data_IF_943634892516
#
_entry.id   IF_943634892516
#
_cell.length_a   1.000
_cell.length_b   1.000
_cell.length_c   1.000
_cell.angle_alpha   90.00
_cell.angle_beta   90.00
_cell.angle_gamma   90.00
#
_symmetry.space_group_name_H-M   'P 1'
#
loop_
_entity.id
_entity.type
_entity.pdbx_description
1 polymer ?
#
# COMPACT_ATOMS: atom_id res chain seq x y z
N UNK A 1 3.05 -24.66 31.56
CA UNK A 1 1.97 -25.23 30.74
C UNK A 1 0.06 -24.43 30.59
N UNK A 2 -0.11 -24.69 32.14
CA UNK A 2 -1.80 -24.31 31.91
C UNK A 2 -1.96 -22.45 32.39
N UNK A 3 -0.54 -21.85 32.47
CA UNK A 3 -0.65 -20.13 32.33
C UNK A 3 -0.88 -19.76 31.40
N UNK A 4 -0.29 -20.00 30.25
CA UNK A 4 -0.08 -19.89 28.86
C UNK A 4 -1.62 -20.41 28.13
N UNK A 5 -1.93 -21.40 28.73
CA UNK A 5 -2.98 -21.75 28.06
C UNK A 5 -4.37 -20.63 28.27
N UNK A 6 -4.45 -20.21 29.79
CA UNK A 6 -5.18 -19.43 30.02
C UNK A 6 -5.31 -18.21 29.23
N UNK A 7 -3.95 -17.69 29.34
CA UNK A 7 -4.01 -16.52 28.32
C UNK A 7 -4.28 -16.54 26.63
N UNK A 8 -4.63 -17.95 26.27
CA UNK A 8 -5.22 -18.13 25.11
C UNK A 8 -6.41 -18.29 25.08
N UNK A 9 -6.97 -18.45 26.22
CA UNK A 9 -8.96 -18.72 26.26
C UNK A 9 -9.09 -16.99 26.85
N UNK A 10 -8.18 -16.59 27.32
CA UNK A 10 -8.73 -14.66 26.90
C UNK A 10 -8.55 -13.80 25.74
N UNK A 11 -8.13 -14.76 24.51
CA UNK A 11 -7.16 -13.99 23.79
C UNK A 11 -8.57 -13.81 22.64
N UNK A 12 -8.75 -12.37 22.35
CA UNK A 12 -9.41 -11.61 22.12
C UNK A 12 -9.49 -12.33 20.44
N UNK A 13 -11.08 -12.86 20.02
CA UNK A 13 -11.00 -13.72 19.09
C UNK A 13 -11.34 -12.91 17.77
N UNK A 14 -11.52 -11.80 17.79
CA UNK A 14 -11.99 -10.50 16.68
C UNK A 14 -10.76 -9.79 16.45
N UNK A 15 -9.60 -9.82 17.57
CA UNK A 15 -8.48 -9.42 17.06
C UNK A 15 -7.54 -9.95 16.12
N UNK A 16 -7.13 -10.91 16.63
CA UNK A 16 -6.90 -12.13 16.27
C UNK A 16 -7.10 -12.63 15.06
N UNK A 17 -8.37 -12.83 14.50
CA UNK A 17 -9.09 -12.97 13.51
C UNK A 17 -8.61 -12.17 12.14
N UNK A 18 -9.05 -10.50 12.24
CA UNK A 18 -8.36 -9.37 11.72
C UNK A 18 -6.89 -9.10 11.46
N UNK A 19 -6.02 -9.37 12.67
CA UNK A 19 -4.93 -9.87 12.40
C UNK A 19 -4.60 -10.89 10.69
N UNK A 20 -4.89 -12.07 11.32
CA UNK A 20 -4.47 -13.20 10.57
C UNK A 20 -5.38 -12.85 9.25
N UNK A 21 -6.60 -12.10 9.17
CA UNK A 21 -6.97 -12.18 7.62
C UNK A 21 -6.29 -10.87 7.16
N UNK A 22 -5.19 -9.81 7.85
CA UNK A 22 -3.89 -9.03 7.30
C UNK A 22 -3.00 -9.96 6.80
N UNK A 23 -2.69 -10.82 7.90
CA UNK A 23 -1.60 -11.45 7.20
C UNK A 23 -1.46 -12.42 5.69
N UNK A 24 -2.72 -13.14 6.20
CA UNK A 24 -2.80 -13.69 4.91
C UNK A 24 -3.36 -13.05 3.50
N UNK A 25 -3.44 -11.75 3.79
CA UNK A 25 -3.81 -10.31 2.44
C UNK A 25 -2.68 -10.74 2.15
N UNK A 26 -1.49 -9.70 3.01
CA UNK A 26 -0.17 -10.24 2.73
C UNK A 26 0.35 -11.15 2.08
N UNK A 27 0.60 -12.36 2.46
CA UNK A 27 1.30 -13.18 2.53
C UNK A 27 0.42 -13.95 1.00
N UNK A 28 -0.75 -13.86 0.55
CA UNK A 28 -1.29 -13.80 -0.91
C UNK A 28 -0.89 -13.11 -2.14
N UNK A 29 0.03 -11.94 -1.42
CA UNK A 29 0.01 -10.63 -2.15
C UNK A 29 1.98 -11.40 -2.60
N UNK A 30 1.93 -11.75 -1.54
CA UNK A 30 4.00 -11.46 -1.66
C UNK A 30 3.56 -12.96 -2.66
N UNK A 31 3.31 -14.17 -2.26
CA UNK A 31 3.69 -15.39 -2.63
C UNK A 31 3.07 -15.11 -4.36
N UNK A 32 2.00 -14.54 -4.95
CA UNK A 32 1.65 -14.55 -6.03
C UNK A 32 2.67 -13.64 -6.96
N UNK A 33 2.89 -12.62 -6.26
CA UNK A 33 4.06 -11.90 -6.87
C UNK A 33 5.36 -12.33 -6.90
N UNK A 34 6.13 -12.70 -5.78
CA UNK A 34 7.09 -13.70 -6.02
C UNK A 34 7.34 -14.61 -7.33
N UNK A 35 5.93 -15.21 -7.38
CA UNK A 35 5.69 -16.48 -8.05
C UNK A 35 5.81 -16.15 -9.71
N UNK A 36 5.42 -14.73 -10.32
CA UNK A 36 5.27 -14.37 -11.09
C UNK A 36 6.82 -13.74 -11.58
N UNK A 37 7.97 -13.28 -10.33
CA UNK A 37 8.90 -12.80 -10.88
C UNK A 37 10.08 -13.80 -11.06
N UNK A 38 9.77 -15.23 -10.10
CA UNK A 38 10.67 -16.22 -10.77
C UNK A 38 10.35 -16.88 -12.33
N UNK A 39 9.06 -17.28 -12.42
CA UNK A 39 8.58 -17.79 -13.98
C UNK A 39 9.44 -16.49 -14.69
N UNK A 40 9.13 -15.35 -14.19
CA UNK A 40 9.39 -14.34 -15.24
C UNK A 40 10.88 -14.27 -15.58
N UNK A 41 11.75 -14.41 -14.62
CA UNK A 41 13.42 -14.76 -14.74
C UNK A 41 13.83 -15.52 -15.41
N UNK A 42 13.09 -16.58 -14.93
CA UNK A 42 13.30 -18.31 -15.69
C UNK A 42 13.27 -18.53 -17.12
N UNK A 43 11.59 -17.55 -17.64
CA UNK A 43 11.42 -17.53 -18.90
C UNK A 43 12.36 -16.52 -19.74
N UNK A 44 13.01 -15.54 -18.91
CA UNK A 44 14.21 -14.69 -19.69
C UNK A 44 15.62 -14.94 -19.61
N UNK A 45 15.56 -16.62 -18.98
CA UNK A 45 16.91 -16.90 -18.41
C UNK A 45 16.78 -18.19 -20.00
N UNK A 46 15.36 -18.45 -20.17
CA UNK A 46 15.76 -19.71 -21.52
C UNK A 46 15.36 -19.11 -22.68
N UNK A 47 14.86 -17.60 -22.76
CA UNK A 47 14.97 -16.70 -24.23
C UNK A 47 16.65 -16.54 -24.54
N UNK A 48 17.34 -16.92 -23.85
CA UNK A 48 18.85 -16.49 -24.30
C UNK A 48 19.04 -17.40 -25.03
N UNK A 49 18.67 -18.60 -25.07
CA UNK A 49 18.65 -19.63 -25.92
C UNK A 49 18.42 -19.54 -27.78
N UNK A 50 17.45 -18.16 -28.26
CA UNK A 50 17.34 -18.26 -28.95
C UNK A 50 18.80 -17.14 -29.82
N UNK A 51 19.66 -16.11 -28.67
CA UNK A 51 20.25 -15.84 -28.91
C UNK A 51 21.96 -16.65 -29.38
N UNK A 52 22.59 -15.92 -30.39
CA UNK A 52 24.08 -16.64 -31.07
C UNK A 52 25.04 -16.67 -29.59
N UNK A 53 25.56 -17.64 -30.06
CA UNK A 53 26.43 -18.10 -28.55
C UNK A 53 27.47 -17.14 -28.03
N UNK A 54 27.88 -16.20 -28.77
CA UNK A 54 28.53 -15.34 -28.47
C UNK A 54 28.51 -13.85 -27.74
N UNK A 55 27.32 -13.59 -28.42
CA UNK A 55 25.67 -12.23 -27.73
C UNK A 55 25.43 -13.11 -26.31
N UNK A 56 24.92 -14.26 -26.33
CA UNK A 56 24.66 -14.60 -24.89
C UNK A 56 25.41 -14.68 -23.48
N UNK A 57 26.64 -15.23 -23.97
CA UNK A 57 27.68 -15.41 -22.58
C UNK A 57 28.19 -13.96 -22.91
N UNK A 58 28.48 -12.84 -23.64
CA UNK A 58 28.77 -11.22 -23.28
C UNK A 58 27.77 -10.56 -22.09
N UNK A 59 26.23 -11.25 -22.54
CA UNK A 59 25.52 -10.49 -22.19
C UNK A 59 25.02 -11.01 -20.68
N UNK A 60 25.36 -12.22 -20.30
CA UNK A 60 24.94 -13.21 -19.08
C UNK A 60 25.63 -12.59 -18.34
N UNK A 61 27.25 -12.00 -18.95
CA UNK A 61 28.78 -11.73 -17.62
C UNK A 61 28.28 -10.57 -17.74
N UNK A 62 28.04 -9.59 -18.41
CA UNK A 62 27.48 -7.79 -18.45
C UNK A 62 26.36 -8.04 -17.34
N UNK A 63 25.34 -9.10 -17.19
CA UNK A 63 23.94 -8.85 -16.08
C UNK A 63 24.96 -9.19 -14.71
N UNK A 64 25.49 -9.73 -14.88
CA UNK A 64 26.46 -10.67 -13.56
C UNK A 64 27.05 -9.98 -12.99
N UNK A 65 28.03 -8.82 -13.81
CA UNK A 65 28.84 -7.31 -13.62
C UNK A 65 27.83 -6.73 -12.95
N UNK A 66 26.73 -6.01 -13.64
CA UNK A 66 25.93 -5.18 -13.25
C UNK A 66 25.18 -5.66 -12.12
N UNK A 67 24.91 -6.83 -11.42
CA UNK A 67 24.38 -7.55 -10.52
C UNK A 67 25.16 -7.42 -8.85
N UNK A 68 26.65 -7.73 -9.57
CA UNK A 68 27.92 -7.39 -8.44
C UNK A 68 28.10 -6.55 -7.90
N UNK A 69 27.77 -4.87 -8.79
CA UNK A 69 27.87 -3.90 -9.21
C UNK A 69 27.03 -3.21 -7.92
N UNK A 70 25.83 -3.32 -8.43
CA UNK A 70 24.70 -3.20 -7.28
C UNK A 70 24.43 -3.71 -5.99
N UNK A 71 25.08 -4.95 -5.88
CA UNK A 71 25.45 -5.35 -4.28
C UNK A 71 26.04 -4.82 -3.74
N UNK A 72 27.32 -4.51 -4.70
CA UNK A 72 28.78 -3.56 -3.90
C UNK A 72 28.13 -2.90 -3.12
N UNK A 73 27.34 -1.55 -4.26
CA UNK A 73 26.45 0.24 -4.15
C UNK A 73 25.53 -0.42 -2.52
N UNK A 74 24.79 -1.11 -2.94
CA UNK A 74 23.89 -1.57 -1.83
C UNK A 74 24.67 -1.67 -0.49
N UNK A 75 25.63 -2.52 -0.86
CA UNK A 75 26.59 -2.68 0.91
C UNK A 75 27.30 -1.87 1.37
N UNK A 76 28.19 -0.99 0.45
CA UNK A 76 28.63 0.47 1.06
C UNK A 76 27.72 1.01 1.59
N UNK A 77 26.50 1.51 0.93
CA UNK A 77 25.50 2.27 1.24
C UNK A 77 25.12 1.78 2.56
N UNK A 78 24.34 0.77 3.56
CA UNK A 78 24.22 0.30 4.26
C UNK A 78 25.13 0.52 5.21
N UNK A 79 25.96 -0.02 5.17
CA UNK A 79 27.41 0.16 5.87
C UNK A 79 27.55 1.86 6.33
N UNK A 80 27.09 2.75 5.25
CA UNK A 80 27.62 4.64 5.90
C UNK A 80 26.04 4.81 6.27
N UNK A 81 25.20 4.28 5.89
CA UNK A 81 23.52 4.97 6.21
C UNK A 81 23.03 3.52 7.46
N UNK A 82 23.81 2.82 7.60
CA UNK A 82 23.08 1.84 8.35
C UNK A 82 21.14 1.33 8.16
N UNK A 83 21.27 1.97 6.94
CA UNK A 83 19.47 1.81 6.43
C UNK A 83 19.67 0.29 5.82
N UNK A 84 19.33 -0.94 6.62
CA UNK A 84 19.34 -2.14 6.48
C UNK A 84 17.68 -2.28 4.78
N UNK A 85 17.42 -1.09 5.14
CA UNK A 85 16.01 -1.33 3.89
C UNK A 85 16.64 -1.47 2.23
N UNK A 86 17.12 -0.97 1.37
CA UNK A 86 17.65 -1.52 0.83
C UNK A 86 18.40 -2.64 0.80
N UNK A 87 19.28 -3.84 1.36
CA UNK A 87 19.37 -4.68 1.42
C UNK A 87 18.49 -5.32 1.22
N UNK A 88 17.15 -5.35 1.96
CA UNK A 88 16.21 -6.12 1.64
C UNK A 88 15.66 -6.24 0.36
N UNK A 89 15.97 -5.12 -0.62
CA UNK A 89 15.66 -4.76 -1.98
C UNK A 89 16.28 -6.17 -3.03
N UNK A 90 18.02 -5.35 -2.34
CA UNK A 90 19.35 -6.09 -3.17
C UNK A 90 19.22 -7.46 -2.93
N UNK A 91 18.68 -8.24 -1.76
CA UNK A 91 18.56 -9.76 -1.77
C UNK A 91 17.30 -9.98 -2.36
N UNK A 92 16.34 -9.64 -2.68
CA UNK A 92 15.12 -10.20 -3.59
C UNK A 92 15.66 -9.76 -5.22
N UNK A 93 16.40 -9.25 -5.23
CA UNK A 93 17.16 -8.82 -6.62
C UNK A 93 17.83 -9.86 -6.98
N UNK A 94 18.88 -10.06 -6.57
CA UNK A 94 19.89 -11.54 -6.19
C UNK A 94 18.77 -12.24 -6.34
N UNK A 95 17.91 -12.83 -5.63
CA UNK A 95 17.16 -14.08 -5.58
C UNK A 95 16.20 -14.51 -6.99
N UNK A 96 16.06 -13.42 -7.16
CA UNK A 96 15.57 -13.10 -9.01
C UNK A 96 16.64 -13.46 -9.83
N UNK A 97 17.70 -12.36 -10.36
CA UNK A 97 19.03 -12.97 -10.57
C UNK A 97 19.48 -14.68 -11.07
N UNK A 98 19.34 -15.05 -9.52
CA UNK A 98 20.00 -16.65 -9.45
C UNK A 98 18.82 -17.49 -10.12
N UNK A 99 17.57 -17.28 -10.14
CA UNK A 99 16.60 -17.88 -11.10
C UNK A 99 16.55 -17.76 -12.73
N UNK A 100 17.37 -16.25 -13.03
CA UNK A 100 17.27 -16.17 -13.91
C UNK A 100 18.73 -16.64 -14.85
N UNK A 101 19.62 -17.23 -13.40
CA UNK A 101 20.56 -18.13 -14.17
C UNK A 101 20.65 -19.77 -14.59
N UNK A 102 19.50 -19.90 -13.32
CA UNK A 102 19.37 -21.27 -13.48
C UNK A 102 18.61 -21.39 -14.78
N UNK A 103 17.71 -20.83 -15.31
CA UNK A 103 16.94 -20.62 -16.62
C UNK A 103 17.93 -20.67 -17.44
N UNK A 104 18.91 -19.73 -17.75
CA UNK A 104 20.14 -20.05 -18.61
C UNK A 104 21.17 -21.44 -18.88
N UNK A 105 21.41 -21.64 -17.22
CA UNK A 105 22.28 -23.16 -17.70
C UNK A 105 21.63 -23.93 -18.23
N UNK A 106 20.11 -24.17 -17.67
CA UNK A 106 19.50 -25.18 -18.17
C UNK A 106 19.29 -25.18 -19.79
N UNK A 107 19.22 -24.18 -20.57
CA UNK A 107 19.12 -24.37 -21.74
C UNK A 107 20.89 -24.86 -22.27
N UNK A 108 21.69 -24.84 -21.32
CA UNK A 108 23.13 -25.40 -21.92
C UNK A 108 23.13 -26.94 -21.85
N UNK A 109 22.22 -27.48 -20.67
CA UNK A 109 22.20 -28.91 -20.86
C UNK A 109 20.96 -29.88 -21.43
N UNK A 110 20.12 -28.67 -21.97
CA UNK A 110 18.68 -29.63 -22.78
C UNK A 110 18.09 -28.28 -23.68
N UNK A 111 18.03 -29.02 -24.76
CA UNK A 111 17.54 -28.61 -26.20
C UNK A 111 15.93 -28.16 -25.61
N UNK A 112 15.80 -26.91 -26.15
CA UNK A 112 14.45 -26.36 -25.73
C UNK A 112 13.60 -26.77 -27.23
N UNK A 113 12.40 -27.63 -26.76
CA UNK A 113 11.40 -28.13 -28.08
C UNK A 113 10.44 -26.87 -27.64
N UNK A 114 10.12 -26.34 -29.24
CA UNK A 114 8.38 -25.40 -29.04
C UNK A 114 7.67 -25.53 -28.86
N UNK A 115 7.38 -26.90 -28.23
CA UNK A 115 6.20 -27.28 -27.32
C UNK A 115 6.52 -26.62 -25.99
N UNK A 116 7.78 -26.50 -25.31
CA UNK A 116 7.81 -26.30 -24.08
C UNK A 116 8.42 -25.11 -24.05
N UNK A 117 8.59 -24.12 -24.61
CA UNK A 117 8.57 -22.48 -24.79
C UNK A 117 7.23 -22.62 -25.05
N UNK A 118 6.06 -22.82 -25.30
CA UNK A 118 5.31 -21.90 -26.14
C UNK A 118 4.36 -22.76 -24.33
N UNK A 119 3.97 -23.56 -23.70
CA UNK A 119 3.70 -24.33 -22.18
C UNK A 119 4.29 -23.16 -21.29
N UNK A 120 5.63 -22.68 -21.46
CA UNK A 120 6.32 -21.54 -19.91
C UNK A 120 5.91 -20.81 -20.96
N UNK A 121 5.15 -19.57 -21.91
CA UNK A 121 5.03 -18.77 -21.86
C UNK A 121 3.21 -18.80 -21.74
N UNK A 122 2.74 -19.89 -21.92
CA UNK A 122 1.38 -19.98 -21.27
C UNK A 122 1.16 -19.34 -19.84
N UNK A 123 1.95 -20.39 -18.86
CA UNK A 123 1.97 -20.27 -17.54
C UNK A 123 2.43 -18.95 -17.38
N UNK A 124 2.89 -18.73 -17.62
CA UNK A 124 4.02 -17.35 -17.83
C UNK A 124 2.71 -15.89 -17.95
N UNK A 125 1.89 -16.28 -19.05
CA UNK A 125 0.67 -15.47 -18.89
C UNK A 125 -0.21 -15.58 -18.40
N UNK A 126 -0.82 -16.91 -17.84
CA UNK A 126 -1.74 -17.35 -16.45
C UNK A 126 -0.94 -16.33 -15.50
N UNK A 127 0.03 -16.79 -14.93
CA UNK A 127 0.94 -15.60 -13.77
C UNK A 127 0.82 -14.18 -13.94
N UNK A 128 1.01 -13.69 -14.97
CA UNK A 128 0.57 -12.72 -15.76
C UNK A 128 -0.36 -12.40 -14.96
N UNK A 129 -1.71 -12.46 -15.48
CA UNK A 129 -3.22 -12.22 -15.17
C UNK A 129 -3.50 -12.30 -13.63
N UNK A 130 -2.89 -13.46 -13.30
CA UNK A 130 -2.99 -13.77 -11.32
C UNK A 130 -2.68 -12.55 -10.75
N UNK A 131 -1.26 -12.50 -10.98
CA UNK A 131 -0.43 -11.33 -10.34
C UNK A 131 -0.98 -10.00 -10.64
N UNK A 132 -1.55 -9.59 -11.98
CA UNK A 132 -2.37 -8.31 -12.06
C UNK A 132 -3.89 -8.37 -11.68
N UNK A 133 -4.29 -9.47 -10.96
CA UNK A 133 -5.57 -9.76 -10.43
C UNK A 133 -5.53 -9.24 -8.63
N UNK A 134 -4.60 -10.01 -8.58
CA UNK A 134 -3.90 -9.59 -7.36
C UNK A 134 -3.39 -8.47 -6.53
N UNK A 135 -3.09 -7.73 -7.68
CA UNK A 135 -2.50 -6.67 -7.38
C UNK A 135 -2.91 -5.47 -7.69
N UNK A 136 -4.36 -5.51 -8.35
CA UNK A 136 -5.34 -4.30 -8.38
C UNK A 136 -6.61 -5.14 -7.20
N UNK A 137 -6.93 -5.69 -7.78
CA UNK A 137 -8.47 -6.33 -7.05
C UNK A 137 -8.34 -6.69 -5.32
N UNK A 138 -7.22 -7.04 -4.92
CA UNK A 138 -7.07 -7.29 -3.39
C UNK A 138 -7.33 -6.44 -2.72
N UNK A 139 -6.21 -5.09 -2.46
CA UNK A 139 -6.44 -3.59 -2.20
C UNK A 139 -7.81 -3.03 -2.10
N UNK A 140 -8.46 -3.27 -3.28
CA UNK A 140 -9.82 -2.51 -3.27
C UNK A 140 -10.89 -3.46 -2.17
N UNK A 141 -10.90 -4.73 -2.14
CA UNK A 141 -11.52 -5.52 -1.91
C UNK A 141 -11.46 -5.80 -0.07
N UNK A 142 -10.17 -5.29 0.68
CA UNK A 142 -9.23 -4.88 1.24
C UNK A 142 -10.10 -3.76 2.26
N UNK A 143 -9.67 -3.11 1.37
CA UNK A 143 -10.50 -1.57 1.85
C UNK A 143 -11.75 -1.75 2.01
N UNK A 144 -12.93 -2.04 1.07
CA UNK A 144 -13.77 -2.30 1.02
C UNK A 144 -14.20 -3.25 2.19
N UNK A 145 -13.66 -3.96 2.70
CA UNK A 145 -13.73 -4.98 4.45
C UNK A 145 -13.78 -3.73 5.12
N UNK A 146 -12.44 -3.39 5.11
CA UNK A 146 -12.09 -2.83 6.36
C UNK A 146 -13.54 -1.21 6.44
N UNK A 147 -13.83 -0.72 5.51
CA UNK A 147 -14.97 0.18 5.71
C UNK A 147 -16.35 -0.09 5.95
N UNK A 148 -16.49 -1.08 5.38
CA UNK A 148 -17.60 -2.02 5.90
C UNK A 148 -17.64 -2.77 7.18
N UNK A 149 -16.64 -3.24 8.06
CA UNK A 149 -16.56 -4.03 8.93
C UNK A 149 -15.98 -3.19 10.18
N UNK A 150 -14.98 -2.57 10.37
CA UNK A 150 -13.79 -1.86 10.80
C UNK A 150 -14.01 -0.67 11.27
N UNK A 151 -14.21 0.08 9.96
CA UNK A 151 -14.10 1.39 10.48
C UNK A 151 -15.37 2.51 9.63
N UNK A 152 -15.69 3.23 10.41
CA UNK A 152 -16.54 4.38 9.64
C UNK A 152 -16.64 5.25 9.16
N UNK A 153 -16.91 4.55 7.66
CA UNK A 153 -16.42 5.80 6.44
C UNK A 153 -17.43 6.75 6.40
N UNK A 154 -18.47 7.29 6.71
CA UNK A 154 -19.61 8.26 7.16
C UNK A 154 -18.57 9.84 7.82
N UNK A 155 -18.06 8.59 9.04
CA UNK A 155 -17.38 9.48 9.88
C UNK A 155 -16.06 10.11 9.39
N UNK A 156 -15.38 9.43 8.60
CA UNK A 156 -14.65 9.45 7.74
C UNK A 156 -14.53 10.74 6.40
N UNK A 157 -16.06 10.47 6.35
CA UNK A 157 -16.36 11.50 5.28
C UNK A 157 -16.20 11.37 3.40
N UNK A 158 -15.76 9.54 4.09
CA UNK A 158 -15.95 8.84 2.45
C UNK A 158 -16.94 8.68 1.76
N UNK A 159 -17.28 9.45 0.80
CA UNK A 159 -18.70 9.46 0.32
C UNK A 159 -18.50 9.63 -1.26
N UNK A 160 -19.59 9.42 -2.12
CA UNK A 160 -19.63 9.21 -4.14
C UNK A 160 -19.90 11.11 -3.79
N UNK A 161 -19.55 11.84 -4.79
CA UNK A 161 -20.24 13.34 -4.56
C UNK A 161 -21.77 13.87 -4.70
N UNK A 162 -22.43 12.63 -5.31
CA UNK A 162 -23.77 12.60 -5.18
C UNK A 162 -24.31 12.60 -3.89
N UNK A 163 -23.71 11.68 -2.64
CA UNK A 163 -24.04 11.26 -1.48
C UNK A 163 -24.29 12.61 -0.54
N UNK A 164 -25.22 12.69 0.09
CA UNK A 164 -25.48 13.72 1.22
C UNK A 164 -23.98 14.28 1.85
N UNK A 165 -23.74 15.52 2.40
CA UNK A 165 -22.52 15.89 2.57
C UNK A 165 -22.23 14.96 4.49
N UNK A 166 -20.83 14.54 4.79
CA UNK A 166 -20.58 14.39 5.92
C UNK A 166 -21.41 14.85 7.66
N UNK A 167 -21.33 14.09 8.29
CA UNK A 167 -22.44 14.65 9.47
C UNK A 167 -22.13 15.24 9.85
N UNK A 168 -22.30 16.22 11.35
CA UNK A 168 -21.31 16.98 11.69
C UNK A 168 -20.41 16.46 12.65
N UNK A 169 -20.90 15.18 13.57
CA UNK A 169 -19.86 14.46 13.94
C UNK A 169 -19.18 14.18 12.62
N UNK A 170 -18.01 14.31 12.61
CA UNK A 170 -16.78 14.02 11.80
C UNK A 170 -15.40 14.29 11.94
N UNK A 171 -14.40 13.65 11.64
CA UNK A 171 -13.01 13.63 11.54
C UNK A 171 -12.72 15.53 11.58
N UNK A 172 -13.30 15.68 10.41
CA UNK A 172 -12.35 17.12 10.55
C UNK A 172 -13.19 17.76 11.37
N UNK A 173 -14.03 18.06 11.98
CA UNK A 173 -14.68 18.75 12.97
C UNK A 173 -13.67 18.45 14.41
N UNK A 174 -14.20 17.21 14.06
CA UNK A 174 -13.25 16.13 15.65
C UNK A 174 -11.64 16.75 15.73
N UNK A 175 -10.91 16.80 14.64
CA UNK A 175 -9.85 17.25 14.33
C UNK A 175 -9.26 18.52 15.11
N UNK A 176 -10.14 19.14 15.01
CA UNK A 176 -10.39 20.75 15.46
C UNK A 176 -10.20 20.78 16.99
N UNK A 177 -10.92 20.13 17.45
CA UNK A 177 -10.61 20.03 18.89
C UNK A 177 -8.94 20.11 19.32
N UNK A 178 -8.89 21.27 20.87
CA UNK A 178 -7.78 21.60 21.21
C UNK A 178 -7.01 20.64 22.07
N UNK A 179 -7.94 20.23 22.94
CA UNK A 179 -7.23 19.10 24.07
C UNK A 179 -6.74 17.71 22.89
N UNK A 180 -5.54 17.62 23.06
CA UNK A 180 -4.99 16.08 22.70
C UNK A 180 -5.45 15.23 23.14
N UNK A 181 -5.80 14.67 24.13
CA UNK A 181 -6.34 13.64 24.98
C UNK A 181 -7.82 13.41 24.69
N UNK A 182 -8.22 14.49 24.34
CA UNK A 182 -10.11 14.47 23.98
C UNK A 182 -10.46 14.33 22.74
N UNK A 183 -9.65 14.44 21.64
CA UNK A 183 -9.48 14.25 20.61
C UNK A 183 -9.18 13.34 20.31
N UNK A 184 -8.21 12.92 20.60
CA UNK A 184 -7.83 11.40 20.10
C UNK A 184 -8.66 10.34 20.75
N UNK A 185 -9.15 10.34 21.74
CA UNK A 185 -10.31 9.53 22.84
C UNK A 185 -11.47 9.66 21.33
N UNK A 186 -12.30 10.70 21.32
CA UNK A 186 -13.41 10.99 20.81
C UNK A 186 -13.37 10.47 19.31
N UNK A 187 -11.84 10.88 18.37
CA UNK A 187 -11.82 10.44 16.95
C UNK A 187 -11.76 8.69 17.29
N UNK A 188 -11.09 8.27 18.29
CA UNK A 188 -11.19 6.79 18.06
C UNK A 188 -12.54 5.85 18.77
N UNK A 189 -13.33 6.63 19.19
CA UNK A 189 -14.49 5.47 19.70
C UNK A 189 -15.63 5.94 18.28
N UNK A 190 -15.57 7.38 17.33
CA UNK A 190 -16.08 7.18 16.33
C UNK A 190 -15.56 6.67 15.33
N UNK A 191 -14.03 6.97 15.08
CA UNK A 191 -13.53 6.10 13.64
C UNK A 191 -13.90 4.66 13.44
N UNK A 192 -13.56 3.84 14.72
CA UNK A 192 -13.60 2.27 14.71
C UNK A 192 -15.45 1.85 15.25
N UNK A 193 -15.76 0.59 14.70
CA UNK A 193 -16.75 0.46 15.06
C UNK A 193 -16.78 -0.65 16.51
N UNK A 194 -17.20 -0.82 17.31
CA UNK A 194 -17.58 -1.21 18.74
C UNK A 194 -17.01 -2.42 18.77
N UNK A 195 -17.23 -3.30 17.77
CA UNK A 195 -16.40 -4.71 17.81
C UNK A 195 -14.90 -4.33 17.95
N UNK A 196 -14.57 -3.39 17.39
CA UNK A 196 -12.73 -3.66 16.96
C UNK A 196 -12.37 -2.73 18.10
N UNK A 197 -12.55 -1.97 18.74
CA UNK A 197 -11.91 -0.81 19.64
C UNK A 197 -11.16 -1.10 20.32
N UNK A 198 -11.18 -1.96 20.82
CA UNK A 198 -10.08 -2.83 22.12
C UNK A 198 -8.85 -3.68 21.40
N UNK A 199 -8.74 -3.12 19.92
CA UNK A 199 -7.40 -3.76 19.03
C UNK A 199 -7.69 -3.03 17.87
N UNK A 200 -8.12 -1.97 17.69
CA UNK A 200 -7.78 -1.10 16.39
C UNK A 200 -7.99 0.00 16.61
N UNK A 201 -6.65 1.19 16.68
CA UNK A 201 -6.73 2.18 16.69
C UNK A 201 -6.16 3.12 15.64
N UNK A 202 -6.78 4.01 15.57
CA UNK A 202 -6.01 5.60 14.55
C UNK A 202 -4.68 6.13 15.36
N UNK A 203 -3.69 5.44 15.38
CA UNK A 203 -2.57 5.74 16.13
C UNK A 203 -1.70 7.28 15.31
N UNK A 204 -2.20 7.33 14.22
CA UNK A 204 -1.45 8.60 13.64
C UNK A 204 -2.17 9.36 12.68
N UNK A 205 -2.68 10.89 13.54
CA UNK A 205 -3.13 11.43 12.57
C UNK A 205 -2.48 12.81 11.57
N UNK A 206 -1.55 12.55 10.71
CA UNK A 206 -1.25 13.72 9.87
C UNK A 206 -1.63 14.63 9.39
N UNK A 207 -1.61 15.70 9.40
CA UNK A 207 -2.41 17.03 8.38
C UNK A 207 -1.35 17.71 7.54
N UNK A 208 -1.94 17.78 6.54
CA UNK A 208 -1.33 18.27 5.28
C UNK A 208 -2.14 19.77 4.99
N UNK A 209 -1.38 21.07 5.04
CA UNK A 209 -2.39 21.88 5.08
C UNK A 209 -1.97 22.82 3.28
N UNK A 210 -2.63 22.86 2.41
CA UNK A 210 -2.27 23.33 1.10
C UNK A 210 -2.79 24.92 1.16
N UNK A 211 -2.22 25.53 0.83
CA UNK A 211 -2.23 27.23 0.98
C UNK A 211 -2.27 27.61 -0.63
N UNK A 212 -3.19 28.70 -1.20
CA UNK A 212 -3.25 29.36 -2.37
C UNK A 212 -3.33 30.65 -2.45
N UNK A 213 -3.17 31.27 -3.38
CA UNK A 213 -3.55 32.77 -3.30
C UNK A 213 -4.60 33.07 -3.74
N UNK A 214 -6.27 33.75 -2.98
CA UNK A 214 -7.15 34.22 -2.96
C UNK A 214 -7.26 35.55 -3.70
N UNK A 215 -7.80 35.86 -4.70
CA UNK A 215 -8.51 37.23 -4.93
C UNK A 215 -9.58 37.67 -3.99
N UNK A 216 -9.44 38.98 -3.55
CA UNK A 216 -10.43 39.15 -2.74
C UNK A 216 -10.81 40.43 -3.69
N UNK A 217 -11.68 40.60 -4.32
CA UNK A 217 -12.30 41.96 -4.82
C UNK A 217 -13.13 42.57 -3.81
N UNK A 218 -12.24 43.63 -3.38
CA UNK A 218 -12.70 44.58 -2.90
C UNK A 218 -13.90 45.35 -3.33
N UNK A 219 -14.84 45.54 -2.66
CA UNK A 219 -16.10 46.63 -3.86
C UNK A 219 -14.86 48.22 -3.03
N UNK A 220 -15.20 48.75 -4.11
CA UNK A 220 -14.95 50.07 -4.56
C UNK A 220 -12.92 50.29 -4.32
N UNK A 221 -12.54 50.76 -5.32
CA UNK A 221 -11.43 51.87 -5.81
C UNK A 221 -10.12 51.09 -5.23
N UNK A 222 -9.88 49.99 -4.63
CA UNK A 222 -8.85 49.16 -4.38
C UNK A 222 -8.10 48.08 -5.36
N UNK A 223 -6.63 48.06 -5.55
CA UNK A 223 -6.05 47.66 -6.31
C UNK A 223 -6.26 45.83 -5.73
N UNK A 224 -6.10 44.81 -6.51
CA UNK A 224 -6.69 43.20 -6.18
C UNK A 224 -5.77 42.93 -5.24
N UNK A 225 -6.32 42.96 -3.90
CA UNK A 225 -5.39 42.47 -2.72
C UNK A 225 -5.21 40.86 -2.96
N UNK A 226 -3.84 40.43 -3.02
CA UNK A 226 -3.46 38.89 -2.79
C UNK A 226 -3.03 38.31 -1.66
N UNK A 227 -3.94 37.42 -1.05
CA UNK A 227 -3.68 36.97 0.62
C UNK A 227 -3.48 35.09 0.31
N UNK A 228 -2.88 34.68 0.54
CA UNK A 228 -2.65 33.64 0.83
C UNK A 228 -3.38 32.92 1.87
N UNK A 229 -4.46 31.97 1.58
CA UNK A 229 -5.36 31.79 2.22
C UNK A 229 -5.24 29.77 1.95
N UNK A 230 -5.86 29.43 3.18
CA UNK A 230 -5.85 27.90 2.89
C UNK A 230 -7.02 27.53 1.99
N UNK A 231 -6.59 26.56 0.81
CA UNK A 231 -6.83 25.63 -0.12
C UNK A 231 -7.54 24.96 0.44
N UNK A 232 -7.33 24.12 1.10
CA UNK A 232 -7.45 22.17 1.41
C UNK A 232 -6.72 21.90 2.37
N UNK A 233 -7.29 21.34 3.12
CA UNK A 233 -6.30 20.56 4.75
C UNK A 233 -6.84 19.14 4.11
N UNK A 234 -5.13 18.48 3.93
CA UNK A 234 -5.36 16.95 3.65
C UNK A 234 -4.99 16.01 5.12
N UNK A 235 -5.76 14.98 5.11
CA UNK A 235 -5.41 14.54 6.35
C UNK A 235 -5.09 12.67 6.09
N UNK A 236 -4.02 12.35 6.89
CA UNK A 236 -3.67 11.32 6.56
C UNK A 236 -3.37 9.90 7.92
N UNK A 237 -5.07 9.52 8.02
CA UNK A 237 -5.33 8.54 9.11
C UNK A 237 -4.79 7.29 9.01
N UNK A 238 -3.84 6.73 10.02
CA UNK A 238 -2.86 5.61 9.94
C UNK A 238 -3.66 4.76 11.23
N UNK A 239 -3.79 3.47 10.67
CA UNK A 239 -4.73 2.78 11.31
C UNK A 239 -3.70 1.59 11.70
N UNK A 240 -3.60 1.14 13.00
CA UNK A 240 -2.97 0.11 13.36
C UNK A 240 -4.02 -1.12 13.88
N UNK A 241 -4.30 -2.42 14.20
CA UNK A 241 -3.76 -3.91 14.75
C UNK A 241 -3.17 -4.23 15.32
N UNK A 242 -3.79 -4.26 16.86
CA UNK A 242 -3.16 -5.03 18.26
C UNK A 242 -3.80 -6.60 18.37
N UNK A 243 -2.96 -7.43 18.02
CA UNK A 243 -3.93 -8.39 17.51
C UNK A 243 -3.75 -9.03 19.35
N UNK A 244 -3.17 -8.93 20.03
CA UNK A 244 -3.24 -9.12 21.82
C UNK A 244 -4.06 -7.76 22.17
N UNK A 245 -4.51 -6.90 21.70
CA UNK A 245 -5.21 -5.66 22.52
C UNK A 245 -4.04 -4.51 22.82
N UNK A 246 -4.89 -3.25 22.51
CA UNK A 246 -3.80 -1.95 22.86
C UNK A 246 -2.83 -1.90 23.91
N UNK A 247 -3.42 -2.52 24.80
CA UNK A 247 -2.37 -2.36 26.21
C UNK A 247 -1.25 -3.36 25.89
N UNK A 248 -0.92 -4.58 25.16
CA UNK A 248 0.42 -5.48 24.94
C UNK A 248 1.54 -4.74 23.63
N UNK A 249 0.81 -3.59 23.25
CA UNK A 249 2.15 -2.89 22.21
C UNK A 249 2.69 -3.77 21.08
N UNK A 250 1.70 -4.82 20.75
CA UNK A 250 2.65 -5.59 20.08
C UNK A 250 1.35 -5.49 18.77
N UNK A 251 1.87 -4.14 17.76
CA UNK A 251 0.70 -3.86 16.85
C UNK A 251 1.46 -3.64 15.50
N UNK A 252 0.47 -3.42 13.94
CA UNK A 252 1.23 -3.61 12.74
C UNK A 252 0.08 -2.58 12.20
N UNK A 253 0.57 -2.25 10.85
CA UNK A 253 -0.13 -1.03 10.15
C UNK A 253 -1.36 -1.78 9.43
N UNK A 254 -2.19 -1.11 9.50
CA UNK A 254 -3.80 -2.04 8.88
C UNK A 254 -3.92 -1.22 7.58
N UNK A 255 -4.28 -0.02 7.63
CA UNK A 255 -4.26 0.82 6.62
C UNK A 255 -3.92 2.38 7.02
N UNK A 256 -3.42 2.63 5.55
CA UNK A 256 -3.00 4.32 5.58
C UNK A 256 -4.19 5.04 4.84
N UNK A 257 -5.29 6.18 5.09
CA UNK A 257 -6.05 6.78 4.09
C UNK A 257 -5.50 8.12 3.76
N UNK A 258 -6.04 8.54 2.83
CA UNK A 258 -5.59 9.77 2.43
C UNK A 258 -6.96 10.67 2.40
N UNK A 259 -7.35 11.93 2.94
CA UNK A 259 -8.80 12.24 3.13
C UNK A 259 -8.57 13.44 2.94
N UNK A 260 -9.22 14.08 1.96
CA UNK A 260 -9.34 15.90 1.83
C UNK A 260 -10.76 16.53 2.44
N UNK A 261 -10.43 17.62 2.75
CA UNK A 261 -11.37 18.14 3.62
C UNK A 261 -11.92 18.64 2.87
N UNK A 262 -11.69 19.40 1.66
CA UNK A 262 -12.51 19.83 0.17
C UNK A 262 -13.19 19.05 0.13
N UNK A 263 -12.49 18.10 -0.67
CA UNK A 263 -13.19 16.97 -1.21
C UNK A 263 -14.67 16.42 -1.06
N UNK A 264 -14.46 16.20 0.53
CA UNK A 264 -15.81 15.80 1.64
C UNK A 264 -16.71 16.50 1.49
N UNK A 265 -16.41 17.97 1.92
CA UNK A 265 -17.65 18.95 1.91
C UNK A 265 -17.89 19.68 0.23
N UNK A 266 -17.04 19.08 -0.96
CA UNK A 266 -17.41 19.67 -2.13
C UNK A 266 -18.77 18.77 -3.07
N UNK A 267 -19.74 19.44 -3.71
CA UNK A 267 -20.98 18.70 -3.97
C UNK A 267 -20.69 19.04 -5.80
N UNK A 268 -20.79 17.75 -6.24
CA UNK A 268 -21.03 18.11 -7.95
C UNK A 268 -22.59 18.53 -8.29
N UNK A 269 -22.88 19.11 -8.08
CA UNK A 269 -24.62 19.60 -8.74
C UNK A 269 -24.56 19.20 -10.23
N UNK A 270 -25.18 18.07 -10.42
CA UNK A 270 -25.56 17.75 -11.73
C UNK A 270 -25.58 18.64 -12.79
N UNK A 271 -25.58 19.89 -12.78
CA UNK A 271 -26.27 21.05 -13.65
C UNK A 271 -24.88 22.25 -14.05
N UNK A 272 -23.81 21.95 -13.50
CA UNK A 272 -22.94 22.80 -13.56
C UNK A 272 -21.91 22.51 -15.45
N UNK A 273 -22.33 21.37 -15.91
CA UNK A 273 -21.71 21.24 -17.14
C UNK A 273 -22.64 22.05 -18.36
N UNK A 274 -23.39 22.79 -18.32
CA UNK A 274 -23.83 23.68 -19.65
C UNK A 274 -23.61 24.82 -19.79
N UNK A 275 -22.83 25.29 -19.27
CA UNK A 275 -21.80 26.71 -19.46
C UNK A 275 -20.38 26.83 -19.55
N UNK A 276 -20.03 25.91 -20.00
CA UNK A 276 -18.57 25.82 -20.50
C UNK A 276 -18.52 25.02 -21.35
N UNK A 277 -19.38 24.34 -22.41
CA UNK A 277 -18.94 23.99 -23.66
C UNK A 277 -19.22 25.32 -25.19
#
# INVERSE_FOLDING_TARGET
MKKHTQKWKELNKNGLKLSLFCGLNWLVKFLIKGQFYIFSAVLLGLLTYYMPRDIQLFTVKVLISLVMLKCLIDVIYTLSSRELGRMKTTFNFVLIFLFFLEGNDYIKQHVLTESMVNRLLTFWLISLALATLVIFIQPILFKRYLLKNVINKEYLGIRKLTDHLPPECNLYTDADEKEADKRMKMINQNVIKQPYQEFVELSYLNREVLTAIRYSVVQFEKEKERTFGDYDTIYYPVFRIYPFGIKEDFGHTLIKFKLSRRAAFTIEVEGFQKQLS
#
